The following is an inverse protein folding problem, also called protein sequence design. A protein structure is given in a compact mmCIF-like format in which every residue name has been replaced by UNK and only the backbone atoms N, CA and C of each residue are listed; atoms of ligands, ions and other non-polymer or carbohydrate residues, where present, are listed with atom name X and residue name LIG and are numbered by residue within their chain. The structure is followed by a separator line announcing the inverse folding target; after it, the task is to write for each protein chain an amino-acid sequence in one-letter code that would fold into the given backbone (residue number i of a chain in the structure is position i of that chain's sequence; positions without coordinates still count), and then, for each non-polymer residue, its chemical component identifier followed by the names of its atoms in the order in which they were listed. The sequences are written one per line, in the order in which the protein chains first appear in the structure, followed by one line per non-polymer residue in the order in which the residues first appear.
data_IF_695689071131
#
_entry.id   IF_695689071131
#
_cell.length_a   1.000
_cell.length_b   1.000
_cell.length_c   1.000
_cell.angle_alpha   90.00
_cell.angle_beta   90.00
_cell.angle_gamma   90.00
#
_symmetry.space_group_name_H-M   'P 1'
#
loop_
_entity.id
_entity.type
_entity.pdbx_description
1 polymer ?
#
# COMPACT_ATOMS: atom_id res chain seq x y z
N UNK A 1 -2.50 -10.56 17.83
CA UNK A 1 -1.94 -10.15 16.16
C UNK A 1 -2.16 -8.75 15.92
N UNK A 2 -1.49 -8.53 14.83
CA UNK A 2 -2.03 -7.47 14.04
C UNK A 2 -2.81 -7.24 13.03
N UNK A 3 -4.08 -6.07 13.00
CA UNK A 3 -4.81 -6.49 11.90
C UNK A 3 -4.10 -5.42 10.53
N UNK A 4 -3.52 -4.92 10.71
CA UNK A 4 -2.82 -3.80 9.38
C UNK A 4 -1.10 -3.27 10.13
N UNK A 5 -0.59 -3.43 8.85
CA UNK A 5 0.76 -2.58 8.69
C UNK A 5 0.81 -1.69 8.17
N UNK A 6 0.89 -0.28 8.88
CA UNK A 6 0.91 0.92 8.54
C UNK A 6 2.19 1.65 8.26
N UNK A 7 3.22 1.46 6.44
CA UNK A 7 3.87 1.80 6.43
C UNK A 7 3.88 3.33 5.59
N UNK A 8 4.46 3.86 6.81
CA UNK A 8 5.07 5.81 6.44
C UNK A 8 6.05 6.00 5.04
N UNK A 9 6.21 6.28 4.23
CA UNK A 9 6.83 6.94 3.34
C UNK A 9 6.78 8.42 3.01
N UNK A 10 7.83 8.80 2.31
CA UNK A 10 7.83 9.80 1.89
C UNK A 10 7.26 10.50 0.30
N UNK A 11 6.64 9.10 -0.32
CA UNK A 11 6.14 9.02 -1.70
C UNK A 11 4.42 9.01 -1.12
N UNK A 12 3.73 8.96 -2.67
CA UNK A 12 2.55 8.80 -2.12
C UNK A 12 2.24 7.87 -1.73
N UNK A 13 2.60 6.79 -2.42
CA UNK A 13 1.99 5.35 -1.82
C UNK A 13 3.30 4.45 -2.73
N UNK A 14 2.96 3.12 -3.71
CA UNK A 14 3.35 2.39 -4.70
C UNK A 14 3.17 2.79 -5.92
N UNK A 15 4.42 3.13 -6.52
CA UNK A 15 4.10 2.98 -8.24
C UNK A 15 4.57 1.96 -9.23
N UNK A 16 4.00 1.59 -10.06
CA UNK A 16 4.28 0.86 -10.84
C UNK A 16 5.71 1.04 -11.77
N UNK A 17 6.59 2.36 -11.25
CA UNK A 17 7.77 2.52 -12.30
C UNK A 17 8.29 3.62 -10.35
N UNK A 18 9.54 3.59 -10.99
CA UNK A 18 10.13 4.59 -10.00
C UNK A 18 9.93 6.15 -10.38
N UNK A 19 9.10 6.96 -9.90
CA UNK A 19 8.66 8.54 -10.55
C UNK A 19 10.05 9.47 -10.52
N UNK A 20 10.96 8.81 -9.89
CA UNK A 20 12.17 10.13 -10.53
C UNK A 20 12.70 9.49 -11.26
N UNK A 21 12.62 8.40 -12.03
CA UNK A 21 13.18 7.82 -13.27
C UNK A 21 12.19 8.42 -14.49
N UNK A 22 10.99 7.92 -14.10
CA UNK A 22 9.91 8.01 -15.04
C UNK A 22 9.10 8.85 -14.58
N UNK A 23 8.48 9.91 -15.18
CA UNK A 23 7.58 11.05 -14.68
C UNK A 23 5.95 10.95 -15.41
N UNK A 24 5.88 9.41 -15.90
CA UNK A 24 4.98 9.01 -15.90
C UNK A 24 4.33 7.85 -15.28
N UNK A 25 5.05 7.69 -14.12
CA UNK A 25 5.06 6.30 -13.06
C UNK A 25 3.91 6.57 -12.36
N UNK A 26 3.04 5.58 -12.23
CA UNK A 26 1.59 5.81 -11.55
C UNK A 26 1.18 4.71 -10.53
N UNK A 27 0.74 5.69 -9.70
CA UNK A 27 0.44 5.42 -7.92
C UNK A 27 -0.77 4.42 -8.60
N UNK A 28 -0.11 2.84 -7.72
CA UNK A 28 -1.57 1.84 -7.65
C UNK A 28 -2.43 1.84 -6.39
N UNK A 29 -3.56 2.06 -6.65
CA UNK A 29 -4.15 2.45 -4.91
C UNK A 29 -4.51 0.54 -4.55
N UNK A 30 -4.16 -0.36 -5.19
CA UNK A 30 -4.12 -1.33 -4.71
C UNK A 30 -3.48 -2.36 -5.51
N UNK A 31 -2.67 -3.57 -4.55
CA UNK A 31 -1.75 -4.38 -4.96
C UNK A 31 -2.10 -5.55 -4.29
N UNK A 32 -2.06 -7.06 -5.27
CA UNK A 32 -1.66 -8.01 -4.03
C UNK A 32 -0.24 -8.36 -4.00
N UNK A 33 0.16 -9.02 -2.95
CA UNK A 33 1.58 -9.81 -2.53
C UNK A 33 2.18 -10.22 -3.87
N UNK A 34 1.18 -11.22 -4.60
CA UNK A 34 1.66 -11.43 -6.07
C UNK A 34 2.16 -10.19 -7.30
N UNK A 35 1.75 -9.19 -7.19
CA UNK A 35 1.89 -8.56 -7.71
C UNK A 35 3.22 -7.45 -7.48
N UNK A 36 3.47 -7.70 -6.51
CA UNK A 36 4.48 -6.83 -5.53
C UNK A 36 5.12 -7.72 -5.87
N UNK A 37 5.73 -9.27 -5.81
CA UNK A 37 6.80 -9.86 -6.11
C UNK A 37 7.05 -9.65 -7.51
N UNK A 38 5.79 -10.24 -8.51
CA UNK A 38 6.01 -10.35 -9.84
C UNK A 38 7.16 -9.00 -10.49
N UNK A 39 6.67 -8.11 -9.87
CA UNK A 39 7.03 -6.30 -10.54
C UNK A 39 7.99 -6.19 -10.07
N UNK A 40 8.91 -7.02 -8.77
CA UNK A 40 9.71 -6.42 -8.15
C UNK A 40 9.36 -5.05 -7.23
N UNK A 41 8.75 -4.79 -7.04
CA UNK A 41 8.10 -3.23 -6.32
C UNK A 41 9.02 -3.66 -5.09
N UNK A 42 9.78 -2.43 -5.10
CA UNK A 42 10.24 -2.10 -4.03
C UNK A 42 9.79 -1.33 -3.08
N UNK A 43 8.73 -2.06 -2.45
CA UNK A 43 8.14 -1.50 -1.45
C UNK A 43 8.69 -1.55 0.33
N UNK A 44 9.13 -2.69 0.10
CA UNK A 44 9.16 -3.45 1.50
C UNK A 44 10.34 -4.72 1.56
N UNK A 45 11.30 -4.97 2.53
CA UNK A 45 12.20 -6.29 2.42
C UNK A 45 11.30 -7.35 2.12
N UNK A 46 11.92 -8.46 1.02
CA UNK A 46 10.97 -9.86 0.66
C UNK A 46 10.79 -10.63 1.83
N UNK A 47 11.17 -10.60 2.83
CA UNK A 47 10.94 -11.57 3.85
C UNK A 47 9.75 -11.02 4.78
N UNK A 48 9.77 -9.38 5.18
CA UNK A 48 8.67 -8.75 5.58
C UNK A 48 7.46 -8.69 4.58
N UNK A 49 7.22 -8.56 3.04
CA UNK A 49 6.08 -9.22 2.13
C UNK A 49 5.68 -10.58 2.80
N UNK A 50 6.69 -11.04 2.92
CA UNK A 50 6.26 -13.13 2.77
C UNK A 50 5.40 -13.27 4.16
N UNK A 51 6.41 -12.68 4.66
CA UNK A 51 5.62 -12.75 6.30
C UNK A 51 4.19 -11.77 6.54
N UNK A 52 3.99 -10.83 5.94
CA UNK A 52 2.60 -10.35 6.10
C UNK A 52 1.42 -11.35 5.06
N UNK A 53 1.88 -11.75 4.01
CA UNK A 53 1.13 -13.07 3.17
C UNK A 53 0.68 -14.17 3.94
N UNK A 54 2.33 -14.67 4.60
CA UNK A 54 1.73 -16.20 5.43
C UNK A 54 0.82 -15.65 6.13
N UNK A 55 0.61 -14.68 7.32
CA UNK A 55 -0.17 -14.36 8.28
C UNK A 55 -0.96 -13.65 7.75
N UNK A 56 -1.45 -12.80 6.38
CA UNK A 56 -2.51 -12.63 5.93
C UNK A 56 -2.80 -11.11 6.54
N UNK A 57 -2.07 -10.30 6.54
CA UNK A 57 -1.67 -9.11 7.45
C UNK A 57 -1.70 -7.69 6.25
N UNK A 58 -2.95 -7.16 6.12
CA UNK A 58 -2.73 -6.50 5.35
C UNK A 58 -1.78 -5.05 5.40
N UNK A 59 -0.87 -4.56 4.25
CA UNK A 59 -0.01 -3.65 4.60
C UNK A 59 -0.39 -2.47 3.75
N UNK A 60 -0.41 -0.89 4.29
CA UNK A 60 -0.84 -0.02 3.18
C UNK A 60 0.31 0.90 3.52
N UNK A 61 0.75 1.27 2.72
CA UNK A 61 1.45 2.39 2.27
C UNK A 61 1.43 3.73 2.16
N UNK A 62 1.70 4.85 3.21
CA UNK A 62 1.12 6.10 2.45
C UNK A 62 2.41 7.26 2.70
N UNK A 63 1.97 8.62 2.01
CA UNK A 63 2.83 9.70 2.50
C UNK A 63 2.47 10.20 4.15
N UNK A 64 3.68 10.44 4.38
CA UNK A 64 3.46 10.96 5.86
C UNK A 64 3.62 12.16 5.93
N UNK A 65 4.04 13.41 5.12
CA UNK A 65 4.62 14.67 4.91
C UNK A 65 2.96 15.18 4.13
N UNK A 66 2.07 14.58 3.84
CA UNK A 66 0.59 15.13 3.57
C UNK A 66 -0.22 14.94 4.74
N UNK A 67 -0.83 15.56 5.51
CA UNK A 67 -1.73 16.04 6.65
C UNK A 67 -2.85 15.69 6.56
N UNK A 68 -3.59 14.69 7.58
CA UNK A 68 -4.55 13.93 8.00
C UNK A 68 -4.14 12.40 7.12
N UNK A 69 -2.97 12.19 5.97
CA UNK A 69 -3.21 10.45 5.73
C UNK A 69 -3.20 9.53 7.28
N UNK A 70 -2.65 10.03 7.90
CA UNK A 70 -2.21 8.86 9.48
C UNK A 70 -3.70 8.45 9.83
N UNK A 71 -4.88 9.42 9.45
CA UNK A 71 -5.97 9.25 10.20
C UNK A 71 -6.86 9.09 9.33
N UNK A 72 -6.92 8.85 8.18
CA UNK A 72 -7.65 8.52 6.71
C UNK A 72 -7.12 6.89 7.07
N UNK A 73 -5.77 6.67 6.88
CA UNK A 73 -5.50 5.08 6.74
C UNK A 73 -5.69 4.50 7.93
N UNK A 74 -5.65 4.73 9.42
CA UNK A 74 -6.15 3.84 10.62
C UNK A 74 -7.82 4.18 10.50
N UNK A 75 -8.44 5.07 9.71
CA UNK A 75 -9.94 4.72 9.53
C UNK A 75 -10.28 4.04 8.28
N UNK A 76 -9.16 3.51 7.67
CA UNK A 76 -9.53 2.51 6.86
C UNK A 76 -10.08 3.07 5.41
N UNK A 77 -9.92 4.59 5.26
CA UNK A 77 -10.08 5.47 3.64
C UNK A 77 -8.82 4.82 2.62
N UNK A 78 -9.37 5.07 1.87
CA UNK A 78 -8.21 5.49 0.32
C UNK A 78 -7.35 5.58 0.76
N UNK A 79 -5.82 5.35 1.14
CA UNK A 79 -4.84 6.53 1.26
C UNK A 79 -3.40 5.56 0.59
N UNK A 80 -2.95 6.02 -0.51
CA UNK A 80 -1.72 5.57 -0.87
C UNK A 80 -2.21 4.37 -1.29
N UNK A 81 -1.49 3.34 -0.96
CA UNK A 81 -1.75 2.25 -1.67
C UNK A 81 -1.97 0.56 -0.20
N UNK A 82 -2.73 -0.11 -0.82
CA UNK A 82 -2.97 -1.19 -0.22
C UNK A 82 -2.42 -2.55 -0.58
N UNK A 83 -1.94 -3.13 0.21
CA UNK A 83 -0.92 -4.03 -0.65
C UNK A 83 -1.65 -5.32 0.23
N UNK A 84 -2.41 -6.54 -0.63
CA UNK A 84 -2.84 -8.03 0.16
C UNK A 84 -4.37 -7.83 0.87
N UNK A 85 -4.94 -6.38 1.47
CA UNK A 85 -5.94 -6.55 1.52
C UNK A 85 -7.06 -7.35 0.20
N UNK A 86 -7.97 -7.98 0.78
CA UNK A 86 -9.37 -7.29 0.25
C UNK A 86 -10.01 -6.24 -0.20
N UNK A 87 -9.68 -6.20 -1.50
CA UNK A 87 -10.25 -4.94 -1.77
C UNK A 87 -11.80 -4.32 -1.12
N UNK A 88 -11.86 -3.66 -0.23
CA UNK A 88 -12.77 -2.93 0.48
C UNK A 88 -13.17 -2.04 -0.70
N UNK A 89 -13.51 -2.29 -1.94
CA UNK A 89 -14.39 -1.40 -2.81
C UNK A 89 -15.38 -0.91 -1.84
N UNK A 90 -15.09 0.73 -0.97
CA UNK A 90 -16.30 0.79 -0.36
C UNK A 90 -17.78 0.69 -1.01
N UNK A 91 -17.98 -0.02 -0.30
CA UNK A 91 -19.62 -0.04 -1.21
C UNK A 91 -20.45 1.31 -0.50
N UNK A 92 -20.41 2.28 -1.82
CA UNK A 92 -21.11 3.07 -1.54
C UNK A 92 -22.47 2.58 -2.31
N UNK A 93 -23.41 2.27 -1.37
CA UNK A 93 -24.44 1.88 -1.30
C UNK A 93 -25.21 2.63 -0.51
N UNK A 94 -26.00 3.80 -1.42
CA UNK A 94 -26.76 4.94 -0.51
C UNK A 94 -26.77 5.99 -0.85
#
# INVERSE_FOLDING_TARGET
NAEVVLKATNVDGVYDEDPRINPNARLLDSLTYQQVTSRDLSVMDMTAITLCQENNIPVVVFNLGKPGNIAKAIKGESVGTLIGGACVAAAAST
#
